data_IF_135567156930
#
_entry.id   IF_135567156930
#
_cell.length_a   1.000
_cell.length_b   1.000
_cell.length_c   1.000
_cell.angle_alpha   90.00
_cell.angle_beta   90.00
_cell.angle_gamma   90.00
#
_symmetry.space_group_name_H-M   'P 1'
#
loop_
_entity.id
_entity.type
_entity.pdbx_description
1 polymer ?
#
# COMPACT_ATOMS: atom_id res chain seq x y z
N UNK A 1 20.44 -2.48 14.27
CA UNK A 1 19.48 -1.79 13.38
C UNK A 1 19.35 -2.70 12.48
N UNK A 2 17.82 -3.66 12.15
CA UNK A 2 17.70 -4.68 11.46
C UNK A 2 17.83 -4.07 9.99
N UNK A 3 18.38 -4.94 8.99
CA UNK A 3 19.03 -4.74 7.97
C UNK A 3 17.57 -5.00 7.08
N UNK A 4 16.34 -5.76 7.35
CA UNK A 4 15.61 -6.08 7.06
C UNK A 4 14.37 -4.90 6.33
N UNK A 5 13.45 -5.29 5.72
CA UNK A 5 11.88 -4.02 5.30
C UNK A 5 11.03 -4.68 6.21
N UNK A 6 10.16 -3.52 6.70
CA UNK A 6 9.16 -3.65 7.56
C UNK A 6 7.78 -3.64 6.94
N UNK A 7 6.29 -4.20 7.75
CA UNK A 7 5.37 -4.14 6.83
C UNK A 7 5.03 -2.21 7.10
N UNK A 8 4.27 -1.72 5.88
CA UNK A 8 3.45 -0.53 5.94
C UNK A 8 2.14 -0.46 6.13
N UNK A 9 1.29 0.45 6.82
CA UNK A 9 -0.21 -0.19 6.44
C UNK A 9 -1.05 0.85 5.37
N UNK A 10 -1.97 0.18 4.75
CA UNK A 10 -2.53 0.69 3.72
C UNK A 10 -3.41 1.88 3.81
N UNK A 11 -2.62 2.84 3.62
CA UNK A 11 -3.04 4.19 4.09
C UNK A 11 -2.79 5.30 3.38
N UNK A 12 -4.09 6.28 2.91
CA UNK A 12 -3.48 7.41 2.18
C UNK A 12 -2.85 8.41 2.67
N UNK A 13 -2.81 8.91 3.63
CA UNK A 13 -1.68 9.65 4.33
C UNK A 13 -0.72 9.28 4.63
N UNK A 14 -0.22 7.89 4.45
CA UNK A 14 1.23 7.37 4.68
C UNK A 14 1.89 6.76 3.53
N UNK A 15 0.95 6.60 2.41
CA UNK A 15 1.43 6.44 1.19
C UNK A 15 1.96 7.99 0.64
N UNK A 16 1.33 9.00 0.42
CA UNK A 16 1.49 10.55 0.21
C UNK A 16 2.92 10.66 0.68
N UNK A 17 2.91 10.60 2.14
CA UNK A 17 3.98 11.20 2.81
C UNK A 17 5.43 10.16 2.12
N UNK A 18 5.09 8.99 2.12
CA UNK A 18 6.07 7.71 1.51
C UNK A 18 6.68 8.29 0.22
N UNK A 19 6.01 9.36 -0.70
CA UNK A 19 6.06 9.49 -1.88
C UNK A 19 6.99 10.80 -2.00
N UNK A 20 5.94 11.60 -1.47
CA UNK A 20 7.03 13.18 -0.63
C UNK A 20 8.56 12.52 -0.50
N UNK A 21 8.79 11.68 0.60
CA UNK A 21 9.89 11.26 1.47
C UNK A 21 11.11 10.87 0.17
N UNK A 22 10.55 10.24 -0.77
CA UNK A 22 11.16 9.85 -2.29
C UNK A 22 11.65 10.54 -3.08
N UNK A 23 11.08 11.96 -2.81
CA UNK A 23 11.59 13.28 -3.67
C UNK A 23 10.55 13.26 -4.81
N UNK A 24 9.57 12.48 -4.96
CA UNK A 24 8.58 13.35 -5.86
C UNK A 24 7.46 14.06 -5.37
N UNK A 25 7.47 14.74 -6.82
CA UNK A 25 6.59 15.69 -6.50
C UNK A 25 5.16 16.12 -7.31
N UNK A 26 4.64 17.00 -7.04
CA UNK A 26 3.28 16.93 -7.48
C UNK A 26 2.34 15.57 -7.57
N UNK A 27 2.57 14.85 -6.42
CA UNK A 27 2.10 13.64 -6.42
C UNK A 27 0.95 13.55 -5.25
N UNK A 28 0.11 13.15 -5.12
CA UNK A 28 -0.70 12.47 -3.84
C UNK A 28 -1.46 10.96 -3.87
N UNK A 29 -1.69 10.93 -2.87
CA UNK A 29 -2.44 9.19 -3.15
C UNK A 29 -3.66 9.56 -2.54
N UNK A 30 -5.06 8.87 -3.01
CA UNK A 30 -6.03 8.73 -2.00
C UNK A 30 -6.79 7.85 -1.92
N UNK A 31 -7.88 7.84 -0.91
CA UNK A 31 -8.37 6.30 -1.26
C UNK A 31 -9.38 5.92 -2.01
N UNK A 32 -9.70 5.19 -2.62
CA UNK A 32 -11.11 5.29 -3.33
C UNK A 32 -11.86 3.85 -2.58
N UNK A 33 -12.69 4.87 -2.30
CA UNK A 33 -13.98 3.83 -1.73
C UNK A 33 -15.03 3.22 -2.42
N UNK A 34 -15.49 3.72 -3.67
CA UNK A 34 -15.53 2.77 -4.69
C UNK A 34 -15.29 2.59 -5.86
N UNK A 35 -15.75 1.66 -6.97
CA UNK A 35 -14.79 1.33 -8.28
C UNK A 35 -16.07 1.29 -9.52
N UNK A 36 -16.40 2.78 -9.24
CA UNK A 36 -17.18 3.32 -10.11
C UNK A 36 -16.55 4.29 -11.25
N UNK A 37 -16.98 4.88 -12.17
CA UNK A 37 -16.62 5.51 -13.30
C UNK A 37 -16.56 7.06 -12.77
N UNK A 38 -17.54 7.66 -11.92
CA UNK A 38 -17.74 9.10 -11.47
C UNK A 38 -16.79 9.18 -10.32
N UNK A 39 -16.39 7.97 -9.36
CA UNK A 39 -15.51 7.91 -8.19
C UNK A 39 -13.99 8.30 -8.91
N UNK A 40 -13.55 7.42 -9.96
CA UNK A 40 -12.23 8.10 -10.72
C UNK A 40 -11.94 9.06 -10.92
N UNK A 41 -12.82 9.23 -11.61
CA UNK A 41 -13.35 10.76 -12.67
C UNK A 41 -12.92 11.53 -11.46
N UNK A 42 -13.44 12.02 -10.35
CA UNK A 42 -13.74 12.92 -9.21
C UNK A 42 -11.82 12.70 -8.66
N UNK A 43 -11.19 12.00 -9.16
CA UNK A 43 -9.44 11.69 -8.50
C UNK A 43 -8.99 12.42 -9.81
N UNK A 44 -9.55 12.65 -11.16
CA UNK A 44 -8.81 12.76 -12.48
C UNK A 44 -7.47 14.41 -11.81
N UNK A 45 -6.35 13.87 -12.72
CA UNK A 45 -6.06 12.62 -13.30
C UNK A 45 -5.60 11.60 -12.43
N UNK A 46 -5.48 10.49 -12.65
CA UNK A 46 -5.47 9.04 -11.74
C UNK A 46 -4.16 8.55 -12.56
N UNK A 47 -3.24 8.73 -12.11
CA UNK A 47 -1.97 7.92 -12.75
C UNK A 47 -2.10 6.50 -12.60
N UNK A 48 -2.38 6.12 -11.92
CA UNK A 48 -2.54 4.51 -11.25
C UNK A 48 -3.45 4.25 -10.28
N UNK A 49 -3.81 3.18 -9.76
CA UNK A 49 -4.32 2.49 -8.82
C UNK A 49 -4.13 1.31 -8.12
N UNK A 50 -3.02 1.58 -6.95
CA UNK A 50 -3.09 0.45 -5.75
C UNK A 50 -3.88 -0.86 -5.54
N UNK A 51 -3.81 -1.30 -5.49
CA UNK A 51 -4.94 -2.84 -5.09
C UNK A 51 -4.30 -3.18 -4.23
N UNK A 52 -4.76 -3.38 -2.45
CA UNK A 52 -4.31 -4.69 -1.60
C UNK A 52 -5.42 -5.41 -1.49
N UNK A 53 -4.95 -6.66 -1.39
CA UNK A 53 -5.74 -8.19 -1.23
C UNK A 53 -5.33 -8.95 -0.57
N UNK A 54 -6.30 -9.67 0.04
CA UNK A 54 -5.37 -11.11 0.79
C UNK A 54 -4.86 -12.04 -0.36
N UNK A 55 -3.49 -11.82 0.31
CA UNK A 55 -2.75 -12.75 -0.61
C UNK A 55 -3.73 -14.81 -0.60
N UNK A 56 -3.95 -15.33 -1.30
CA UNK A 56 -4.73 -16.69 -0.80
C UNK A 56 -4.29 -18.08 -1.64
N UNK A 57 -4.43 -19.10 -1.49
CA UNK A 57 -4.55 -20.35 -2.11
C UNK A 57 -4.45 -20.22 -3.60
N UNK A 58 -5.61 -19.45 -4.31
CA UNK A 58 -5.33 -19.32 -5.90
C UNK A 58 -4.29 -18.46 -6.03
N UNK A 59 -3.82 -17.46 -5.37
CA UNK A 59 -2.86 -16.86 -5.72
C UNK A 59 -1.49 -17.68 -6.18
N UNK A 60 -1.55 -18.72 -5.08
CA UNK A 60 -0.16 -19.74 -5.07
C UNK A 60 -0.33 -20.56 -6.48
N UNK A 61 -1.50 -21.13 -6.44
CA UNK A 61 -1.86 -22.18 -7.33
C UNK A 61 -1.63 -21.56 -8.69
N UNK A 62 -1.51 -20.10 -9.18
CA UNK A 62 -1.72 -19.35 -10.29
C UNK A 62 -0.30 -19.06 -10.32
N UNK A 63 0.12 -18.92 -9.51
CA UNK A 63 1.92 -18.42 -9.18
C UNK A 63 2.67 -20.02 -9.85
N UNK A 64 2.00 -21.22 -9.21
CA UNK A 64 3.26 -22.19 -9.54
C UNK A 64 2.71 -22.74 -10.96
N UNK A 65 1.81 -22.42 -11.61
CA UNK A 65 1.21 -22.38 -12.93
C UNK A 65 2.20 -21.37 -13.74
N UNK A 66 2.89 -20.38 -13.39
CA UNK A 66 3.51 -19.47 -13.99
C UNK A 66 2.42 -18.99 -15.32
N UNK A 67 1.13 -18.50 -14.60
CA UNK A 67 -0.08 -17.92 -14.90
C UNK A 67 -0.49 -16.92 -14.41
N UNK A 68 -1.27 -15.97 -14.96
CA UNK A 68 -1.99 -14.99 -14.05
C UNK A 68 -3.67 -15.24 -13.96
N UNK A 69 -3.78 -14.76 -12.87
CA UNK A 69 -5.68 -14.87 -12.33
C UNK A 69 -6.59 -14.66 -13.42
N UNK A 70 -6.31 -13.39 -14.09
CA UNK A 70 -7.01 -12.42 -15.55
C UNK A 70 -5.87 -12.14 -16.19
N UNK A 71 -6.58 -11.79 -17.39
CA UNK A 71 -5.50 -11.06 -18.42
C UNK A 71 -4.36 -12.04 -19.02
N UNK A 72 -3.16 -11.36 -19.64
CA UNK A 72 -2.33 -12.39 -20.55
C UNK A 72 -0.89 -11.59 -20.18
N UNK A 73 0.28 -12.67 -20.02
CA UNK A 73 1.46 -11.87 -19.62
C UNK A 73 2.03 -11.10 -21.34
N UNK A 74 2.75 -10.70 -20.61
CA UNK A 74 3.22 -9.49 -21.86
C UNK A 74 5.14 -10.06 -21.35
N UNK A 75 5.48 -10.80 -22.38
CA UNK A 75 6.43 -10.78 -22.61
C UNK A 75 8.02 -10.06 -23.21
N UNK A 76 6.91 -9.31 -24.08
CA UNK A 76 8.50 -7.98 -24.68
C UNK A 76 7.84 -6.94 -24.31
N UNK A 77 7.30 -6.71 -22.59
CA UNK A 77 7.21 -5.32 -22.02
C UNK A 77 8.27 -4.52 -22.60
N UNK A 78 9.14 -5.13 -21.95
CA UNK A 78 10.72 -3.98 -22.35
C UNK A 78 11.24 -3.70 -24.16
N UNK A 79 10.32 -4.30 -24.48
CA UNK A 79 10.18 -3.60 -26.16
C UNK A 79 9.79 -2.04 -26.02
N UNK A 80 8.34 -2.51 -25.36
CA UNK A 80 7.42 -1.41 -25.29
C UNK A 80 7.76 -0.06 -24.57
N UNK A 81 9.01 -0.16 -24.03
CA UNK A 81 9.62 0.77 -22.72
C UNK A 81 8.58 0.59 -21.43
N UNK A 82 8.28 -0.27 -20.60
CA UNK A 82 7.26 -0.54 -19.86
C UNK A 82 8.73 -1.14 -19.30
N UNK A 83 8.78 -0.13 -17.37
CA UNK A 83 9.17 -0.43 -16.24
C UNK A 83 8.70 -1.72 -16.10
N UNK A 84 9.14 -2.63 -15.25
CA UNK A 84 8.71 -3.59 -14.18
C UNK A 84 9.81 -4.42 -13.33
N UNK A 85 9.35 -4.34 -11.91
CA UNK A 85 10.47 -4.54 -11.28
C UNK A 85 10.10 -5.82 -10.05
N UNK A 86 10.28 -7.05 -10.19
CA UNK A 86 9.97 -8.27 -9.15
C UNK A 86 9.94 -7.80 -8.25
N UNK A 87 9.79 -8.51 -7.01
CA UNK A 87 9.60 -7.98 -5.35
C UNK A 87 10.77 -8.99 -4.89
N UNK A 88 11.96 -8.67 -4.55
CA UNK A 88 12.82 -9.80 -4.57
C UNK A 88 12.91 -10.10 -2.72
N UNK A 89 12.48 -8.81 -1.96
CA UNK A 89 12.38 -8.90 -0.78
C UNK A 89 11.20 -9.27 -0.07
N UNK A 90 10.69 -9.73 1.23
CA UNK A 90 9.50 -9.42 1.83
C UNK A 90 8.70 -8.20 2.27
N UNK A 91 7.76 -7.83 2.80
CA UNK A 91 7.15 -6.58 3.37
C UNK A 91 7.34 -5.62 2.29
N UNK A 92 8.58 -5.18 1.02
CA UNK A 92 8.69 -4.50 0.28
C UNK A 92 7.21 -3.87 -0.72
N UNK A 93 6.61 -4.99 -0.65
CA UNK A 93 5.49 -4.81 -1.94
C UNK A 93 4.77 -3.83 -1.94
N UNK A 94 4.49 -2.52 -0.86
CA UNK A 94 3.90 -1.35 -0.76
C UNK A 94 4.54 -0.32 -1.75
N UNK A 95 5.80 -0.42 -1.56
CA UNK A 95 6.73 0.87 -1.75
C UNK A 95 7.36 0.35 -3.74
N UNK A 96 7.44 -1.16 -3.49
CA UNK A 96 7.32 -1.57 -4.98
C UNK A 96 6.45 -1.54 -5.51
N UNK A 97 4.77 -1.58 -5.33
CA UNK A 97 3.74 -1.26 -5.65
C UNK A 97 3.53 0.45 -6.16
N UNK A 98 4.31 1.22 -5.69
CA UNK A 98 4.23 2.64 -5.72
C UNK A 98 5.17 2.76 -6.87
N UNK A 99 6.99 1.91 -6.89
CA UNK A 99 7.84 2.30 -7.81
C UNK A 99 7.25 1.97 -9.06
N UNK A 100 6.92 1.19 -9.40
CA UNK A 100 6.28 0.05 -10.54
C UNK A 100 5.17 1.25 -11.26
N UNK A 101 4.50 1.63 -10.65
CA UNK A 101 3.38 3.07 -10.82
C UNK A 101 4.77 4.36 -11.64
N UNK A 102 5.27 4.94 -10.42
CA UNK A 102 5.74 5.86 -10.77
C UNK A 102 6.83 5.96 -11.81
N UNK A 103 7.43 4.99 -11.93
CA UNK A 103 8.78 4.66 -13.23
C UNK A 103 7.71 4.77 -14.42
N UNK A 104 6.76 4.30 -14.61
CA UNK A 104 5.99 4.31 -15.63
C UNK A 104 5.54 5.63 -16.05
N UNK A 105 5.29 6.37 -15.35
CA UNK A 105 4.58 7.99 -15.28
C UNK A 105 5.95 9.50 -15.58
N UNK A 106 7.22 8.88 -15.99
CA UNK A 106 8.23 10.22 -15.29
C UNK A 106 7.48 10.70 -16.72
N UNK A 107 6.96 11.13 -17.59
CA UNK A 107 6.78 11.92 -18.39
C UNK A 107 5.44 12.80 -18.41
N UNK A 108 4.95 12.59 -17.17
CA UNK A 108 3.93 13.33 -16.19
C UNK A 108 3.91 13.46 -14.80
N UNK A 109 4.93 13.30 -14.43
CA UNK A 109 5.66 12.94 -13.00
C UNK A 109 6.56 13.78 -12.87
N UNK A 110 7.41 14.52 -12.36
CA UNK A 110 8.74 14.68 -11.80
C UNK A 110 8.80 13.46 -10.33
N UNK A 111 9.33 12.77 -10.61
CA UNK A 111 9.79 11.89 -10.14
C UNK A 111 11.02 11.92 -8.67
N UNK A 112 11.59 13.19 -9.15
CA UNK A 112 13.31 13.98 -8.34
C UNK A 112 14.06 13.09 -8.92
N UNK A 113 15.52 13.45 -8.11
CA UNK A 113 16.40 12.89 -9.05
C UNK A 113 17.03 12.20 -8.60
N UNK A 114 16.94 11.22 -7.19
CA UNK A 114 16.85 9.90 -6.81
C UNK A 114 16.53 8.62 -7.63
N UNK A 115 15.19 9.01 -7.82
CA UNK A 115 14.09 7.55 -8.78
C UNK A 115 14.76 7.82 -10.03
N UNK A 116 14.73 9.21 -10.26
CA UNK A 116 15.38 9.39 -11.44
C UNK A 116 16.51 8.70 -12.03
N UNK A 117 17.87 8.84 -11.19
CA UNK A 117 18.72 8.17 -11.19
C UNK A 117 18.91 6.48 -11.67
N UNK A 118 18.19 6.35 -9.99
CA UNK A 118 17.56 4.68 -10.38
C UNK A 118 17.34 4.09 -11.50
N UNK A 119 16.31 4.71 -12.06
CA UNK A 119 15.60 4.46 -13.12
C UNK A 119 16.59 4.54 -14.42
N UNK A 120 17.56 5.57 -14.61
CA UNK A 120 18.31 5.82 -15.87
C UNK A 120 19.66 4.76 -15.04
N UNK A 121 19.84 4.23 -14.14
CA UNK A 121 20.75 3.01 -13.74
C UNK A 121 20.45 1.65 -14.39
N UNK A 122 18.82 1.38 -14.22
CA UNK A 122 18.51 -0.33 -14.03
C UNK A 122 17.79 0.28 -15.80
N UNK A 123 18.24 1.02 -16.32
CA UNK A 123 17.85 0.78 -17.80
C UNK A 123 18.17 -0.50 -18.65
N UNK A 124 17.97 -1.13 -18.83
CA UNK A 124 17.91 -2.85 -19.48
C UNK A 124 18.36 -3.62 -18.71
N UNK A 125 18.14 -3.34 -17.98
CA UNK A 125 17.75 -4.44 -16.46
C UNK A 125 16.52 -5.30 -16.96
N UNK A 126 16.77 -6.59 -16.58
CA UNK A 126 15.59 -7.48 -16.28
C UNK A 126 14.53 -7.38 -14.92
N UNK A 127 13.67 -7.66 -15.07
CA UNK A 127 12.89 -6.94 -13.76
C UNK A 127 13.58 -8.03 -12.59
N UNK A 128 13.62 -8.98 -12.59
CA UNK A 128 14.44 -9.21 -10.80
C UNK A 128 15.76 -8.42 -10.53
N UNK A 129 16.58 -8.36 -11.99
CA UNK A 129 17.38 -7.63 -11.04
C UNK A 129 16.94 -5.65 -10.97
N UNK A 130 16.27 -5.23 -11.40
CA UNK A 130 15.49 -3.98 -11.22
C UNK A 130 15.33 -4.02 -9.72
N UNK A 131 14.44 -5.14 -9.58
CA UNK A 131 13.63 -5.44 -8.02
C UNK A 131 14.84 -5.19 -7.32
N UNK A 132 16.21 -6.30 -7.46
CA UNK A 132 17.82 -6.54 -6.29
C UNK A 132 18.24 -5.05 -6.27
N UNK A 133 17.92 -4.01 -7.27
CA UNK A 133 18.67 -3.10 -6.97
C UNK A 133 17.73 -1.98 -6.65
N UNK A 134 16.59 -1.94 -6.58
CA UNK A 134 15.32 -1.01 -5.82
C UNK A 134 15.53 -1.53 -3.84
N UNK A 135 15.82 -3.01 -3.79
CA UNK A 135 15.99 -3.45 -2.52
C UNK A 135 16.78 -3.24 -1.91
N UNK A 136 17.92 -3.33 -2.41
CA UNK A 136 19.51 -2.66 -1.72
C UNK A 136 19.75 -1.42 -1.75
N UNK A 137 18.87 -0.73 -1.89
CA UNK A 137 18.57 0.85 -2.11
C UNK A 137 18.45 1.19 -0.54
N UNK A 138 19.66 1.89 0.07
CA UNK A 138 19.35 2.01 1.42
C UNK A 138 18.93 3.43 1.71
N UNK A 139 18.79 4.65 0.74
CA UNK A 139 17.50 6.14 1.27
C UNK A 139 16.16 5.22 0.79
N UNK A 140 15.82 4.27 -0.13
CA UNK A 140 14.26 3.70 -0.28
C UNK A 140 13.64 3.08 1.00
N UNK A 141 14.53 1.74 1.36
CA UNK A 141 14.78 0.91 2.45
C UNK A 141 14.19 2.10 3.44
N UNK A 142 15.04 2.77 4.03
CA UNK A 142 15.13 4.30 5.45
C UNK A 142 13.76 4.76 4.95
N UNK A 143 13.13 5.28 3.90
CA UNK A 143 11.97 5.90 4.19
C UNK A 143 11.01 4.93 4.20
N UNK A 144 10.56 3.87 3.68
CA UNK A 144 9.50 2.82 3.76
C UNK A 144 9.92 2.66 5.22
N UNK A 145 11.02 1.81 6.03
CA UNK A 145 10.59 1.47 7.60
C UNK A 145 10.61 2.76 8.21
N UNK A 146 10.65 4.20 7.85
CA UNK A 146 10.12 5.39 8.71
C UNK A 146 8.76 5.45 8.56
N UNK A 147 7.75 4.45 8.13
CA UNK A 147 6.45 4.30 7.80
C UNK A 147 5.70 3.32 9.04
N UNK A 148 6.89 2.56 9.76
CA UNK A 148 6.40 0.93 10.39
C UNK A 148 6.21 1.47 12.36
N UNK A 149 5.28 0.91 12.51
CA UNK A 149 4.98 1.21 13.96
C UNK A 149 5.87 0.97 14.49
N UNK A 150 6.74 1.96 15.69
CA UNK A 150 8.02 1.48 16.82
C UNK A 150 7.26 0.13 17.31
N UNK A 151 8.17 -1.31 16.85
CA UNK A 151 8.38 -2.67 17.50
C UNK A 151 8.84 -2.25 18.86
N UNK A 152 7.63 -2.51 19.72
CA UNK A 152 7.74 -2.58 21.67
C UNK A 152 8.72 -3.63 21.90
N UNK A 153 8.08 -4.97 21.24
CA UNK A 153 8.64 -6.39 21.58
C UNK A 153 9.43 -6.68 20.11
N UNK A 154 10.93 -7.21 19.94
CA UNK A 154 11.52 -7.44 19.03
C UNK A 154 10.59 -8.84 18.54
N UNK A 155 9.71 -9.14 18.18
CA UNK A 155 8.94 -9.94 17.11
C UNK A 155 9.39 -11.15 17.07
N UNK A 156 10.79 -11.39 16.88
CA UNK A 156 11.52 -12.32 16.39
C UNK A 156 11.56 -12.87 18.08
N UNK A 157 11.36 -13.21 19.30
CA UNK A 157 11.47 -13.58 20.19
C UNK A 157 9.84 -14.25 20.37
N UNK A 158 8.89 -13.66 20.37
CA UNK A 158 7.40 -13.76 20.30
C UNK A 158 7.27 -14.81 19.52
N UNK A 159 6.43 -16.02 20.05
CA UNK A 159 5.59 -17.16 19.37
C UNK A 159 5.40 -16.68 18.72
N UNK A 160 5.34 -17.08 17.18
CA UNK A 160 4.33 -16.79 16.35
C UNK A 160 2.67 -17.44 16.51
N UNK A 161 1.99 -16.19 16.88
CA UNK A 161 0.50 -17.02 16.91
C UNK A 161 0.72 -18.67 15.76
N UNK A 162 0.08 -19.58 16.36
CA UNK A 162 -0.38 -20.57 15.70
C UNK A 162 -1.10 -20.34 14.57
N UNK A 163 -0.69 -20.23 13.19
CA UNK A 163 -0.93 -19.69 11.86
C UNK A 163 -2.31 -20.73 12.16
N UNK A 164 -3.31 -20.26 12.08
CA UNK A 164 -4.70 -20.59 12.30
C UNK A 164 -5.16 -21.40 10.51
N UNK A 165 -4.93 -22.37 10.20
CA UNK A 165 -4.89 -22.63 8.73
C UNK A 165 -6.39 -21.45 7.78
N UNK A 166 -6.97 -21.22 9.08
CA UNK A 166 -8.05 -19.82 8.18
C UNK A 166 -7.63 -18.64 7.79
N UNK A 167 -6.02 -18.15 8.16
CA UNK A 167 -5.82 -17.14 8.26
C UNK A 167 -4.42 -16.86 7.62
N UNK A 168 -4.26 -17.89 6.86
CA UNK A 168 -3.12 -18.21 5.41
C UNK A 168 -2.80 -17.16 4.62
N UNK A 169 -3.16 -15.73 4.87
CA UNK A 169 -2.89 -14.64 3.71
C UNK A 169 -1.94 -13.49 4.44
N UNK A 170 -1.08 -13.12 4.25
CA UNK A 170 -0.29 -12.27 3.77
C UNK A 170 -1.08 -11.12 2.82
N UNK A 171 -0.99 -10.01 3.49
CA UNK A 171 -1.64 -8.91 1.94
C UNK A 171 -0.65 -8.98 1.21
N UNK A 172 -1.39 -8.50 -0.15
CA UNK A 172 -0.30 -8.09 -1.15
C UNK A 172 -1.05 -6.90 -2.60
N UNK A 173 0.46 -6.28 -2.42
CA UNK A 173 -0.35 -5.09 -2.90
C UNK A 173 0.23 -5.20 -4.97
N UNK A 174 -0.91 -5.29 -5.54
CA UNK A 174 -0.14 -4.87 -7.20
C UNK A 174 -1.01 -3.05 -7.56
N UNK A 175 -0.28 -2.97 -8.68
CA UNK A 175 -0.57 -1.61 -9.11
C UNK A 175 -1.39 -1.80 -10.68
N UNK A 176 -2.18 -1.22 -11.20
CA UNK A 176 -3.32 -0.66 -12.08
C UNK A 176 -2.52 0.30 -12.92
N UNK A 177 -2.24 0.28 -13.98
CA UNK A 177 -2.06 2.21 -15.05
C UNK A 177 -2.55 1.31 -16.36
N UNK A 178 -2.75 2.56 -16.92
CA UNK A 178 -2.64 2.62 -18.92
C UNK A 178 -1.62 3.06 -19.17
N UNK A 179 -0.52 2.31 -19.86
CA UNK A 179 0.14 2.04 -20.79
C UNK A 179 0.12 2.03 -21.97
N UNK A 180 0.33 2.67 -22.91
CA UNK A 180 0.55 2.64 -24.21
C UNK A 180 -0.73 2.49 -24.84
N UNK A 181 -2.18 2.90 -24.20
CA UNK A 181 -3.41 2.64 -24.07
C UNK A 181 -3.71 1.46 -23.48
N UNK A 182 -3.47 0.86 -23.01
CA UNK A 182 -3.37 -0.70 -22.52
C UNK A 182 -3.66 -1.21 -20.94
N UNK A 183 -4.27 -1.59 -19.92
CA UNK A 183 -4.28 -1.39 -18.60
C UNK A 183 -3.50 -2.41 -18.02
N UNK A 184 -2.52 -2.40 -17.91
CA UNK A 184 -1.63 -2.70 -17.12
C UNK A 184 -1.93 -3.18 -15.55
N UNK A 185 -1.54 -4.48 -15.40
CA UNK A 185 -1.26 -4.68 -14.16
C UNK A 185 0.15 -5.20 -13.80
N UNK A 186 0.76 -4.82 -12.84
CA UNK A 186 2.20 -4.89 -12.07
C UNK A 186 2.04 -5.41 -11.26
N UNK A 187 2.19 -6.95 -11.14
CA UNK A 187 2.33 -7.63 -9.93
C UNK A 187 4.15 -7.74 -9.50
N UNK A 188 4.68 -7.93 -8.84
CA UNK A 188 5.83 -7.81 -8.58
C UNK A 188 6.33 -9.30 -8.19
N UNK A 189 5.26 -10.11 -7.60
CA UNK A 189 5.66 -11.58 -7.36
C UNK A 189 5.13 -12.42 -8.81
N UNK A 190 4.61 -11.40 -10.10
CA UNK A 190 5.00 -12.19 -11.42
C UNK A 190 5.85 -11.84 -12.04
N UNK A 191 5.93 -13.15 -13.25
CA UNK A 191 6.65 -13.46 -14.06
C UNK A 191 6.99 -12.52 -14.76
N UNK A 192 5.34 -11.71 -15.35
CA UNK A 192 6.05 -10.66 -16.48
C UNK A 192 4.70 -9.84 -15.70
N UNK A 193 4.23 -8.37 -16.46
CA UNK A 193 3.37 -7.39 -16.46
C UNK A 193 2.26 -7.94 -16.97
N UNK A 194 1.14 -7.88 -16.66
CA UNK A 194 0.24 -8.59 -17.13
C UNK A 194 -0.96 -7.66 -18.16
N UNK A 195 -1.41 -8.49 -18.95
CA UNK A 195 -2.17 -6.94 -20.07
C UNK A 195 -3.85 -7.51 -19.54
N UNK A 196 -4.42 -6.57 -19.34
CA UNK A 196 -5.56 -6.47 -19.56
C UNK A 196 -6.88 -5.61 -20.80
N UNK A 197 -7.37 -5.10 -20.35
CA UNK A 197 -8.17 -3.76 -21.54
C UNK A 197 -7.40 -3.20 -22.47
N UNK A 198 -7.84 -3.15 -23.83
CA UNK A 198 -7.46 -1.67 -25.11
C UNK A 198 -8.06 -1.09 -24.21
N UNK A 199 -7.25 0.49 -24.76
CA UNK A 199 -8.22 1.65 -24.20
C UNK A 199 -8.32 2.33 -25.78
N UNK A 200 -8.90 2.73 -26.24
CA UNK A 200 -9.57 3.51 -27.79
C UNK A 200 -8.73 5.00 -27.44
N UNK A 201 -8.93 5.86 -25.67
CA UNK A 201 -8.54 6.86 -25.53
C UNK A 201 -8.25 6.61 -23.89
N UNK A 202 -6.30 7.57 -23.90
CA UNK A 202 -6.58 7.46 -22.48
C UNK A 202 -7.79 8.13 -21.07
N UNK A 203 -8.71 8.32 -21.47
CA UNK A 203 -9.85 9.00 -20.82
C UNK A 203 -10.53 7.50 -20.62
N UNK A 204 -10.58 6.53 -21.52
CA UNK A 204 -11.92 5.22 -21.67
C UNK A 204 -11.01 4.07 -20.40
N UNK A 205 -9.53 5.35 -19.84
CA UNK A 205 -9.28 4.37 -18.69
C UNK A 205 -9.93 4.00 -17.37
N UNK A 206 -10.83 6.23 -17.01
CA UNK A 206 -11.64 5.45 -16.03
C UNK A 206 -12.86 5.04 -16.47
N UNK A 207 -13.56 4.16 -17.81
CA UNK A 207 -14.62 4.04 -17.64
C UNK A 207 -14.25 2.31 -17.53
N UNK A 208 -13.08 1.98 -18.12
CA UNK A 208 -12.26 0.37 -18.44
C UNK A 208 -12.11 -0.17 -16.91
N UNK A 209 -11.14 0.66 -16.35
CA UNK A 209 -10.53 0.05 -15.07
C UNK A 209 -11.28 -0.35 -13.78
N UNK A 210 -12.85 -0.05 -14.00
CA UNK A 210 -13.64 -0.40 -13.18
C UNK A 210 -14.02 -2.16 -13.44
N UNK A 211 -14.15 -2.18 -14.22
CA UNK A 211 -14.83 -3.25 -14.97
C UNK A 211 -13.45 -4.44 -14.64
N UNK A 212 -12.46 -4.17 -14.90
CA UNK A 212 -11.05 -5.15 -14.60
C UNK A 212 -11.10 -5.17 -13.21
N UNK A 213 -10.80 -4.09 -12.31
CA UNK A 213 -10.82 -4.29 -10.88
C UNK A 213 -11.99 -5.43 -10.36
N UNK A 214 -13.26 -5.25 -10.39
CA UNK A 214 -14.24 -6.26 -10.59
C UNK A 214 -14.31 -7.29 -10.87
N UNK A 215 -14.07 -7.91 -11.79
CA UNK A 215 -13.19 -9.48 -12.05
C UNK A 215 -11.64 -9.63 -11.43
N UNK A 216 -11.24 -8.94 -11.01
CA UNK A 216 -10.55 -9.37 -9.52
C UNK A 216 -10.76 -9.27 -8.58
N UNK A 217 -11.24 -8.81 -8.04
CA UNK A 217 -12.03 -8.95 -6.63
C UNK A 217 -13.28 -9.97 -6.90
N UNK A 218 -14.24 -10.17 -7.94
CA UNK A 218 -15.24 -11.18 -8.37
C UNK A 218 -14.21 -12.67 -7.79
N UNK A 219 -12.82 -12.67 -8.33
CA UNK A 219 -12.10 -14.22 -8.12
C UNK A 219 -12.28 -14.90 -6.56
N UNK A 220 -11.91 -13.68 -5.20
CA UNK A 220 -11.84 -13.92 -4.62
C UNK A 220 -13.34 -14.39 -3.49
N UNK A 221 -13.84 -15.07 -3.79
CA UNK A 221 -15.78 -15.19 -3.08
C UNK A 221 -15.49 -14.82 -1.97
N UNK A 222 -16.27 -13.88 -1.47
CA UNK A 222 -16.41 -13.81 -0.41
C UNK A 222 -15.61 -13.14 0.80
N UNK A 223 -14.30 -12.65 0.29
CA UNK A 223 -13.38 -12.13 0.64
C UNK A 223 -13.53 -10.75 0.49
N UNK A 224 -13.82 -9.79 1.42
CA UNK A 224 -13.68 -8.13 1.51
C UNK A 224 -13.13 -7.60 1.98
N UNK A 225 -11.87 -7.83 2.40
CA UNK A 225 -10.29 -7.43 2.49
C UNK A 225 -9.62 -7.04 1.57
N UNK A 226 -10.34 -5.75 1.01
CA UNK A 226 -8.94 -5.17 -0.14
C UNK A 226 -9.12 -3.88 0.54
N UNK A 227 -8.16 -3.01 0.00
CA UNK A 227 -7.90 -1.09 -0.29
C UNK A 227 -7.71 -0.91 -1.67
N UNK A 228 -7.75 -0.07 -1.80
CA UNK A 228 -7.79 0.60 -3.54
C UNK A 228 -6.99 1.93 -3.04
N UNK A 229 -5.87 2.42 -3.57
CA UNK A 229 -5.21 3.94 -3.37
C UNK A 229 -5.20 4.36 -4.48
N UNK A 230 -5.88 5.59 -5.26
CA UNK A 230 -5.38 6.00 -6.24
C UNK A 230 -4.11 6.90 -6.50
N UNK A 231 -2.94 6.81 -7.24
CA UNK A 231 -1.85 7.99 -7.32
C UNK A 231 -1.94 9.05 -8.43
N UNK A 232 -2.49 10.52 -7.89
CA UNK A 232 -3.33 11.14 -8.44
C UNK A 232 -2.26 12.34 -8.41
N UNK A 233 -2.37 13.88 -8.99
CA UNK A 233 -2.03 14.85 -8.92
C UNK A 233 -1.85 15.20 -7.23
N UNK A 234 -1.14 16.44 -7.10
CA UNK A 234 -1.61 17.36 -6.10
C UNK A 234 -2.87 18.12 -6.11
N UNK A 235 -4.06 17.59 -5.19
CA UNK A 235 -5.13 17.98 -5.47
C UNK A 235 -4.72 19.76 -4.84
N UNK A 236 -4.61 19.86 -3.82
CA UNK A 236 -4.11 21.08 -3.22
C UNK A 236 -3.10 22.06 -4.34
N UNK A 237 -2.34 22.19 -5.24
CA UNK A 237 -1.87 22.55 -6.37
C UNK A 237 -3.22 23.10 -7.51
N UNK A 238 -4.00 21.74 -7.76
CA UNK A 238 -5.09 21.95 -9.08
C UNK A 238 -6.15 22.65 -8.55
N UNK A 239 -6.80 22.69 -6.84
CA UNK A 239 -7.79 23.29 -6.58
C UNK A 239 -7.46 25.34 -6.52
N UNK A 240 -5.75 25.30 -5.65
CA UNK A 240 -5.75 26.48 -6.10
C UNK A 240 -5.35 27.17 -7.26
N UNK A 241 -4.98 26.73 -8.20
CA UNK A 241 -4.86 26.76 -9.83
C UNK A 241 -6.30 26.86 -10.31
N UNK A 242 -7.44 26.23 -9.82
CA UNK A 242 -8.69 26.65 -10.31
C UNK A 242 -9.44 27.53 -9.58
N UNK A 243 -9.04 27.85 -8.37
CA UNK A 243 -9.43 29.01 -7.41
C UNK A 243 -10.58 28.39 -6.94
N UNK A 244 -10.79 26.85 -6.41
CA UNK A 244 -11.67 26.44 -5.78
C UNK A 244 -11.40 26.34 -4.00
N UNK A 245 -11.48 27.79 -3.44
CA UNK A 245 -11.53 28.13 -2.21
C UNK A 245 -12.01 26.74 -1.21
N UNK A 246 -13.31 26.54 -1.79
CA UNK A 246 -13.24 25.50 0.04
C UNK A 246 -13.01 23.64 -0.81
N UNK A 247 -12.59 23.42 -1.85
CA UNK A 247 -10.87 22.32 -2.14
C UNK A 247 -10.08 22.57 -1.67
N UNK A 248 -9.40 23.70 -1.56
CA UNK A 248 -7.98 23.85 -1.08
C UNK A 248 -8.19 23.69 0.61
N UNK A 249 -9.29 23.92 1.51
CA UNK A 249 -10.03 24.27 2.75
C UNK A 249 -9.61 23.03 3.19
N UNK A 250 -10.61 22.09 2.39
CA UNK A 250 -10.62 20.74 2.97
C UNK A 250 -9.49 19.53 2.59
N UNK A 251 -8.81 20.12 1.33
CA UNK A 251 -7.44 19.59 1.45
C UNK A 251 -6.01 19.56 1.98
N UNK A 252 -6.38 20.83 2.98
CA UNK A 252 -5.72 21.51 3.84
C UNK A 252 -5.91 20.74 5.29
N UNK A 253 -7.04 20.53 5.31
CA UNK A 253 -7.44 20.13 6.72
C UNK A 253 -7.34 18.64 6.37
N UNK A 254 -7.72 17.91 5.40
CA UNK A 254 -6.82 16.34 5.26
C UNK A 254 -5.86 16.06 5.72
N UNK A 255 -4.66 17.14 5.24
CA UNK A 255 -3.22 16.73 5.40
C UNK A 255 -3.06 17.04 6.63
N UNK A 256 -3.66 17.94 7.29
CA UNK A 256 -2.99 17.93 8.77
C UNK A 256 -3.54 16.68 9.61
N UNK A 257 -4.64 16.37 9.12
CA UNK A 257 -5.43 15.19 9.81
C UNK A 257 -4.35 13.75 9.43
N UNK A 258 -3.54 13.56 8.39
CA UNK A 258 -2.88 13.09 7.69
C UNK A 258 -1.82 12.49 8.46
N UNK A 259 -0.81 14.54 8.99
CA UNK A 259 0.52 14.50 9.32
C UNK A 259 -0.06 14.40 11.09
N UNK A 260 -1.32 14.43 11.44
CA UNK A 260 -1.61 13.82 12.90
C UNK A 260 -1.11 12.77 12.92
N UNK A 261 -1.60 11.67 11.95
CA UNK A 261 -2.14 10.32 12.16
C UNK A 261 -0.69 9.95 12.26
N UNK A 262 0.06 10.19 11.26
CA UNK A 262 1.25 9.92 11.36
C UNK A 262 2.38 10.07 12.33
N UNK A 263 1.86 11.24 12.71
CA UNK A 263 3.20 11.27 14.29
C UNK A 263 2.76 10.39 15.23
N UNK A 264 1.12 10.23 15.53
CA UNK A 264 0.78 8.75 16.01
C UNK A 264 1.30 7.51 15.67
N UNK A 265 1.82 7.15 14.84
CA UNK A 265 1.40 6.21 13.91
C UNK A 265 3.19 5.94 14.55
N UNK A 266 3.95 6.87 14.06
CA UNK A 266 5.47 6.83 14.45
C UNK A 266 5.68 6.82 16.23
N UNK A 267 4.94 7.39 16.83
CA UNK A 267 5.16 7.57 18.18
C UNK A 267 5.45 6.03 19.08
N UNK A 268 6.56 6.14 19.92
CA UNK A 268 6.02 4.89 20.85
C UNK A 268 5.65 5.55 22.17
N UNK A 269 4.31 4.78 22.34
CA UNK A 269 3.35 4.38 23.69
C UNK A 269 3.84 3.75 24.63
N UNK A 270 4.91 2.70 24.98
CA UNK A 270 5.15 1.94 26.06
C UNK A 270 5.20 3.25 27.12
N UNK A 271 6.20 4.39 27.06
CA UNK A 271 5.67 5.07 28.64
C UNK A 271 4.38 6.10 28.85
N UNK A 272 3.95 5.63 27.99
CA UNK A 272 2.55 6.35 27.93
C UNK A 272 1.25 5.48 29.08
N UNK A 273 1.43 4.03 28.41
CA UNK A 273 0.95 2.71 28.82
C UNK A 273 1.14 3.13 30.48
N UNK A 274 3.14 2.55 30.63
CA UNK A 274 3.23 2.29 31.96
C UNK A 274 2.66 3.63 33.03
N UNK A 275 2.80 4.81 32.32
CA UNK A 275 2.09 5.93 33.59
C UNK A 275 0.78 5.83 33.47
N UNK A 276 0.17 5.36 32.59
CA UNK A 276 -1.77 5.33 32.91
C UNK A 276 -1.65 4.57 33.85
N UNK A 277 -0.66 2.77 33.63
CA UNK A 277 -0.93 2.20 34.94
C UNK A 277 -0.36 2.16 36.30
N UNK A 278 0.57 2.79 36.28
CA UNK A 278 0.68 3.69 37.36
C UNK A 278 -0.31 4.22 38.00
N UNK A 279 -0.32 5.11 37.84
CA UNK A 279 -1.93 6.06 37.73
C UNK A 279 -3.13 5.54 38.19
N UNK A 280 -3.46 4.31 37.69
CA UNK A 280 -4.67 3.64 37.96
C UNK A 280 -4.32 2.68 38.79
N UNK A 281 -3.13 2.15 39.14
CA UNK A 281 -2.81 1.63 40.39
C UNK A 281 -2.40 2.51 41.67
N UNK A 282 -2.38 3.82 41.26
CA UNK A 282 -1.98 4.48 42.42
C UNK A 282 -2.39 3.64 43.72
N UNK A 283 -3.74 4.69 43.89
CA UNK A 283 -4.79 4.17 44.87
C UNK A 283 -4.66 3.07 45.57
N UNK A 284 -4.88 1.81 45.01
CA UNK A 284 -5.17 0.17 44.82
C UNK A 284 -4.38 -0.16 45.86
N UNK A 285 -5.10 -1.20 46.27
CA UNK A 285 -4.74 -2.04 47.31
C UNK A 285 -4.70 -3.26 46.26
N UNK A 286 -3.56 -4.16 47.03
CA UNK A 286 -3.46 -5.65 46.16
C UNK A 286 -4.80 -6.54 45.74
N UNK A 287 -5.50 -6.35 46.79
CA UNK A 287 -6.63 -6.67 46.21
C UNK A 287 -7.80 -6.34 45.38
N UNK A 288 -7.77 -5.30 45.59
CA UNK A 288 -8.70 -4.07 44.62
C UNK A 288 -8.12 -4.44 43.02
N UNK A 289 -6.77 -4.44 43.18
CA UNK A 289 -6.18 -4.58 41.85
C UNK A 289 -6.41 -6.20 40.65
N UNK A 290 -6.51 -6.86 41.91
CA UNK A 290 -6.52 -8.32 41.33
C UNK A 290 -8.05 -8.73 40.95
N UNK A 291 -8.88 -7.94 41.91
CA UNK A 291 -10.26 -7.64 41.01
C UNK A 291 -10.76 -6.95 40.00
N UNK A 292 -9.97 -5.81 39.84
CA UNK A 292 -10.12 -5.27 38.39
C UNK A 292 -9.30 -5.96 37.24
N UNK A 293 -8.19 -6.90 37.76
CA UNK A 293 -7.55 -7.39 36.59
C UNK A 293 -8.55 -8.68 36.28
N UNK A 294 -8.83 -9.71 37.16
CA UNK A 294 -10.29 -10.16 37.28
C UNK A 294 -11.22 -9.89 35.99
N UNK A 295 -12.20 -8.94 36.44
CA UNK A 295 -13.27 -8.31 35.93
C UNK A 295 -12.60 -8.11 34.20
N UNK A 296 -11.38 -7.49 33.77
CA UNK A 296 -11.20 -6.99 32.81
C UNK A 296 -10.80 -8.66 31.71
N UNK A 297 -10.06 -9.21 32.61
CA UNK A 297 -9.83 -10.91 31.58
C UNK A 297 -11.15 -11.62 31.58
N UNK A 298 -12.87 -11.68 32.42
CA UNK A 298 -13.44 -11.75 32.39
C UNK A 298 -14.62 -11.01 30.69
N UNK A 299 -14.75 -9.53 30.73
CA UNK A 299 -14.66 -9.29 29.71
C UNK A 299 -14.02 -9.19 28.54
N UNK A 300 -12.59 -9.78 28.49
CA UNK A 300 -12.22 -9.57 27.23
C UNK A 300 -12.01 -11.52 26.77
N UNK A 301 -12.02 -12.62 27.78
CA UNK A 301 -12.76 -13.90 27.46
C UNK A 301 -14.31 -13.69 26.76
N UNK A 302 -15.21 -12.81 27.56
CA UNK A 302 -16.37 -12.72 26.63
C UNK A 302 -16.43 -12.11 25.17
N UNK A 303 -15.57 -11.08 25.02
CA UNK A 303 -15.07 -10.46 23.52
C UNK A 303 -14.86 -11.77 22.84
N UNK A 304 -13.79 -12.26 23.06
CA UNK A 304 -12.84 -13.21 22.31
C UNK A 304 -14.57 -14.66 21.92
N UNK A 305 -15.05 -15.00 23.00
CA UNK A 305 -16.21 -16.07 22.69
C UNK A 305 -17.17 -15.21 21.51
N UNK A 306 -17.10 -14.02 21.47
CA UNK A 306 -18.77 -13.46 20.78
C UNK A 306 -17.64 -13.74 19.08
N UNK A 307 -16.05 -13.13 19.28
CA UNK A 307 -15.22 -13.17 17.55
C UNK A 307 -15.42 -14.82 16.98
N UNK A 308 -15.70 -15.61 18.32
CA UNK A 308 -15.61 -16.77 17.64
C UNK A 308 -17.05 -17.40 16.79
N UNK A 309 -18.08 -17.01 17.34
CA UNK A 309 -19.24 -17.51 16.72
C UNK A 309 -19.88 -16.37 15.67
#
# INVERSE_FOLDING_TARGET
MSSGWNTIDSDAGVFSELVEKLGVHDVQIDELYSIDTESLRALAPVYAVIFLFKYGNLDKEFAAKNEPIDGVYDPDYQDKGIFFANQTIQNACATQAVLNSLLNKTDDIDVGEELGNIKLFIAGFDSEMCGETISNSETIRTVHNSFSAPRFIDSSELPRPEVDSKDDGLFHFVTFLNLNNTIYELDGLKRYPIIHDRLDSPKDFYEKLPGVLQRRIAKYSGEIRFSLLAITNNKLNQYQLTGDAQGVEQELAKRETWSSENALRRHDFPRLSIELLKNISHDMDDDEWEKLLLLAKKAAMKRYQQLKK
#
